data_IF_501907660983
#
_entry.id   IF_501907660983
#
_cell.length_a   1.000
_cell.length_b   1.000
_cell.length_c   1.000
_cell.angle_alpha   90.00
_cell.angle_beta   90.00
_cell.angle_gamma   90.00
#
_symmetry.space_group_name_H-M   'P 1'
#
loop_
_entity.id
_entity.type
_entity.pdbx_description
1 polymer ?
#
# COMPACT_ATOMS: atom_id res chain seq x y z
N UNK A 1 -7.32 40.11 -8.00
CA UNK A 1 -7.39 39.14 -9.04
C UNK A 1 -6.41 38.46 -8.95
N UNK A 2 -6.55 36.98 -8.34
CA UNK A 2 -7.16 35.73 -8.59
C UNK A 2 -5.83 35.12 -9.37
N UNK A 3 -5.25 33.66 -8.84
CA UNK A 3 -6.34 32.59 -8.30
C UNK A 3 -5.16 32.18 -7.18
N UNK A 4 -5.79 31.95 -6.33
CA UNK A 4 -5.53 30.35 -5.49
C UNK A 4 -5.78 29.28 -6.27
N UNK A 5 -4.94 28.72 -6.15
CA UNK A 5 -4.98 27.31 -6.90
C UNK A 5 -4.86 26.39 -6.02
N UNK A 6 -5.92 26.36 -5.00
CA UNK A 6 -6.39 25.07 -4.08
C UNK A 6 -5.99 23.74 -5.05
N UNK A 7 -5.26 23.28 -4.71
CA UNK A 7 -4.64 21.47 -5.38
C UNK A 7 -5.66 20.98 -4.16
N UNK A 8 -6.55 20.56 -4.47
CA UNK A 8 -7.71 19.32 -3.19
C UNK A 8 -7.38 17.94 -3.41
N UNK A 9 -6.70 17.37 -3.03
CA UNK A 9 -7.14 16.10 -3.23
C UNK A 9 -8.32 15.43 -2.81
N UNK A 10 -8.77 14.50 -3.50
CA UNK A 10 -9.81 14.32 -3.33
C UNK A 10 -10.40 12.78 -3.02
N UNK A 11 -9.96 12.59 -1.40
CA UNK A 11 -10.27 10.89 -1.48
C UNK A 11 -12.21 10.56 -1.49
N UNK A 12 -12.09 10.41 -2.56
CA UNK A 12 -13.53 9.61 -2.72
C UNK A 12 -14.24 8.44 -2.60
N UNK A 13 -14.69 8.51 -1.10
CA UNK A 13 -14.92 7.07 -0.26
C UNK A 13 -16.58 6.75 -1.45
N UNK A 14 -16.37 5.54 -2.21
CA UNK A 14 -17.09 4.76 -3.21
C UNK A 14 -18.07 3.26 -1.98
N UNK A 15 -19.17 3.48 -2.85
CA UNK A 15 -19.61 2.33 -2.18
C UNK A 15 -19.17 0.47 -2.46
N UNK A 16 -18.17 0.41 -3.29
CA UNK A 16 -17.48 -1.20 -3.82
C UNK A 16 -16.36 -0.83 -4.54
N UNK A 17 -15.32 -1.60 -3.86
CA UNK A 17 -13.93 -1.55 -4.15
C UNK A 17 -13.86 -1.77 -5.65
N UNK A 18 -15.14 -2.41 -6.42
CA UNK A 18 -14.90 -2.51 -7.70
C UNK A 18 -15.17 -0.64 -8.66
N UNK A 19 -15.51 0.02 -8.33
CA UNK A 19 -15.58 1.87 -8.50
C UNK A 19 -14.16 2.16 -9.19
N UNK A 20 -13.28 1.41 -8.81
CA UNK A 20 -11.95 1.59 -9.00
C UNK A 20 -10.94 0.59 -10.16
N UNK A 21 -11.54 -0.06 -10.80
CA UNK A 21 -11.18 -1.27 -11.19
C UNK A 21 -9.92 -1.30 -11.87
N UNK A 22 -9.47 -0.38 -12.60
CA UNK A 22 -8.36 -0.49 -13.17
C UNK A 22 -6.72 -0.56 -12.58
N UNK A 23 -6.87 -0.38 -11.45
CA UNK A 23 -5.64 -0.97 -10.38
C UNK A 23 -5.40 -2.43 -9.96
N UNK A 24 -6.76 -3.39 -10.23
CA UNK A 24 -6.38 -4.58 -10.53
C UNK A 24 -6.59 -5.59 -11.79
N UNK A 25 -5.29 -6.88 -11.35
CA UNK A 25 -5.10 -7.26 -12.10
C UNK A 25 -6.38 -8.06 -12.54
N UNK A 26 -6.86 -7.63 -13.95
CA UNK A 26 -8.58 -8.41 -14.87
C UNK A 26 -9.26 -7.49 -14.10
N UNK A 27 -8.99 -6.69 -13.71
CA UNK A 27 -10.21 -5.48 -12.72
C UNK A 27 -10.55 -6.53 -12.08
N UNK A 28 -9.75 -7.47 -10.87
CA UNK A 28 -10.35 -8.44 -9.88
C UNK A 28 -9.47 -7.81 -8.41
N UNK A 29 -10.19 -7.02 -7.40
CA UNK A 29 -9.83 -7.18 -6.29
C UNK A 29 -9.18 -8.42 -5.32
N UNK A 30 -9.00 -8.27 -4.61
CA UNK A 30 -7.73 -9.00 -4.09
C UNK A 30 -8.93 -9.43 -3.14
N UNK A 31 -8.34 -11.03 -2.72
CA UNK A 31 -9.28 -11.72 -1.44
C UNK A 31 -8.56 -11.56 -0.19
N UNK A 32 -9.37 -10.91 0.59
CA UNK A 32 -8.19 -10.37 1.95
C UNK A 32 -9.80 -11.01 2.53
N UNK A 33 -9.24 -12.21 3.80
CA UNK A 33 -10.05 -12.94 4.02
C UNK A 33 -10.56 -12.40 5.36
N UNK A 34 -12.19 -12.51 5.71
CA UNK A 34 -12.86 -11.82 6.55
C UNK A 34 -13.12 -10.43 6.23
N UNK A 35 -12.82 -9.99 5.41
CA UNK A 35 -12.70 -8.27 4.73
C UNK A 35 -13.35 -8.16 3.46
N UNK A 36 -12.54 -8.75 2.79
CA UNK A 36 -13.48 -8.57 1.06
C UNK A 36 -13.01 -9.84 0.64
N UNK A 37 -14.34 -10.39 0.17
CA UNK A 37 -14.50 -11.64 -0.40
C UNK A 37 -15.00 -11.88 -1.71
N UNK A 38 -15.08 -12.19 -2.37
CA UNK A 38 -15.21 -11.93 -4.09
C UNK A 38 -15.78 -10.80 -4.11
N UNK A 39 -14.92 -10.25 -4.32
CA UNK A 39 -15.47 -8.48 -4.50
C UNK A 39 -16.34 -8.09 -3.68
N UNK A 40 -16.50 -8.56 -2.48
CA UNK A 40 -17.77 -7.78 -1.51
C UNK A 40 -16.99 -7.96 -0.31
N UNK A 41 -17.06 -6.40 0.72
CA UNK A 41 -16.25 -5.61 1.46
C UNK A 41 -17.95 -6.68 2.63
N UNK A 42 -17.10 -7.38 3.18
CA UNK A 42 -18.43 -8.37 4.33
C UNK A 42 -18.60 -7.01 5.51
N UNK A 43 -17.81 -6.21 5.59
CA UNK A 43 -18.65 -5.27 6.82
C UNK A 43 -18.67 -3.79 6.28
N UNK A 44 -19.27 -3.29 5.44
CA UNK A 44 -19.76 -1.90 4.81
C UNK A 44 -19.33 -0.98 5.86
N UNK A 45 -19.82 -1.05 7.36
CA UNK A 45 -20.16 -0.18 8.62
C UNK A 45 -18.90 0.25 8.59
N UNK A 46 -17.66 -0.71 8.72
CA UNK A 46 -16.19 -0.23 9.32
C UNK A 46 -15.06 -0.19 8.08
N UNK A 47 -15.31 -0.84 7.13
CA UNK A 47 -14.13 -0.90 5.83
C UNK A 47 -15.15 0.30 4.85
N UNK A 48 -14.25 0.91 4.14
CA UNK A 48 -14.54 1.95 3.36
C UNK A 48 -13.58 1.89 1.72
N UNK A 49 -14.08 1.49 1.15
CA UNK A 49 -13.15 1.73 -0.31
C UNK A 49 -13.26 2.96 -0.63
N UNK A 50 -11.90 3.40 -1.44
CA UNK A 50 -11.61 4.96 -1.49
C UNK A 50 -11.02 4.83 -2.86
N UNK A 51 -11.14 6.00 -3.66
CA UNK A 51 -10.77 5.55 -5.03
C UNK A 51 -9.85 7.14 -4.45
N UNK A 52 -8.56 7.17 -4.62
CA UNK A 52 -7.72 7.75 -4.41
C UNK A 52 -7.41 9.10 -5.49
N UNK A 53 -8.42 9.99 -5.60
CA UNK A 53 -8.16 11.12 -6.91
C UNK A 53 -6.98 12.53 -6.62
N UNK A 54 -6.34 12.74 -7.06
CA UNK A 54 -5.98 14.07 -7.26
C UNK A 54 -5.72 14.24 -8.73
N UNK A 55 -6.28 16.11 -8.48
CA UNK A 55 -6.20 16.58 -10.22
C UNK A 55 -7.25 16.08 -10.73
N UNK A 56 -8.47 15.68 -10.37
CA UNK A 56 -9.59 15.08 -11.36
C UNK A 56 -9.21 13.41 -11.92
N UNK A 57 -8.08 13.09 -11.80
CA UNK A 57 -7.46 11.71 -12.03
C UNK A 57 -7.70 10.71 -10.73
N UNK A 58 -7.55 9.34 -10.93
CA UNK A 58 -7.86 8.46 -10.28
C UNK A 58 -6.17 8.07 -10.34
N UNK A 59 -5.84 7.55 -9.06
CA UNK A 59 -4.41 7.55 -8.68
C UNK A 59 -3.99 6.12 -8.38
N UNK A 60 -4.53 5.75 -7.30
CA UNK A 60 -4.81 4.41 -6.65
C UNK A 60 -5.73 4.01 -5.88
N UNK A 61 -6.15 2.78 -5.59
CA UNK A 61 -7.27 2.93 -4.45
C UNK A 61 -7.09 2.18 -3.42
N UNK A 62 -7.44 2.48 -2.13
CA UNK A 62 -7.06 2.25 -0.82
C UNK A 62 -8.68 1.55 -0.05
N UNK A 63 -8.39 0.30 0.23
CA UNK A 63 -9.75 -0.04 1.38
C UNK A 63 -9.23 -0.01 2.60
N UNK A 64 -10.27 1.35 3.04
CA UNK A 64 -9.60 1.93 4.50
C UNK A 64 -10.48 1.20 5.85
N UNK A 65 -9.50 0.75 7.17
CA UNK A 65 -10.78 0.35 8.33
C UNK A 65 -10.58 1.85 9.34
N UNK A 66 -11.94 1.95 8.68
CA UNK A 66 -12.50 3.36 10.15
C UNK A 66 -12.07 3.13 11.59
N UNK A 67 -12.33 2.18 12.15
CA UNK A 67 -12.27 1.92 13.24
C UNK A 67 -10.83 1.91 14.07
N UNK A 68 -10.05 1.06 12.83
CA UNK A 68 -8.45 1.36 13.25
C UNK A 68 -7.49 2.36 12.77
N UNK A 69 -8.75 3.49 11.72
CA UNK A 69 -7.61 4.66 11.03
C UNK A 69 -6.69 3.93 10.70
N UNK A 70 -6.18 3.12 9.83
CA UNK A 70 -5.72 2.85 8.94
C UNK A 70 -5.52 2.18 7.67
N UNK A 71 -5.60 2.31 6.64
CA UNK A 71 -5.69 0.88 5.17
C UNK A 71 -5.36 -0.07 5.53
N UNK A 72 -6.02 -0.71 5.24
CA UNK A 72 -6.32 -2.67 5.14
C UNK A 72 -5.15 -2.95 4.02
N UNK A 73 -5.20 -2.06 2.50
CA UNK A 73 -4.36 -2.21 1.92
C UNK A 73 -4.80 -0.93 0.44
N UNK A 74 -3.48 -0.89 0.21
CA UNK A 74 -3.85 0.03 -1.27
C UNK A 74 -3.52 -1.02 -2.28
N UNK A 75 -4.09 -0.35 -3.58
CA UNK A 75 -3.73 -1.61 -4.81
C UNK A 75 -3.70 0.21 -5.87
N UNK A 76 -2.13 -0.45 -6.86
CA UNK A 76 -2.16 0.37 -7.65
C UNK A 76 -1.16 -0.59 -8.61
N UNK A 77 -1.57 0.50 -10.15
CA UNK A 77 -0.59 -0.02 -11.23
C UNK A 77 1.04 0.40 -11.85
N UNK A 78 1.82 0.36 -11.12
CA UNK A 78 2.95 0.07 -11.74
C UNK A 78 2.93 0.49 -13.57
N UNK A 79 3.55 1.60 -13.65
CA UNK A 79 3.68 1.63 -15.52
C UNK A 79 5.06 1.80 -15.40
N UNK A 80 5.99 2.12 -14.67
CA UNK A 80 7.19 2.30 -15.00
C UNK A 80 7.88 3.76 -14.07
N UNK A 81 8.75 4.42 -13.96
CA UNK A 81 9.29 5.57 -13.25
C UNK A 81 9.75 6.20 -14.60
N UNK A 82 9.46 7.47 -14.67
CA UNK A 82 10.71 8.67 -15.14
C UNK A 82 12.30 8.33 -14.77
N UNK A 83 13.12 8.08 -15.37
CA UNK A 83 14.58 8.30 -14.72
C UNK A 83 15.32 8.57 -13.86
N UNK A 84 16.25 8.70 -12.87
CA UNK A 84 16.85 9.49 -12.04
C UNK A 84 16.54 11.23 -11.92
N UNK A 85 15.22 11.46 -11.66
CA UNK A 85 15.40 12.65 -11.13
C UNK A 85 15.10 12.41 -9.60
N UNK A 86 16.51 13.57 -9.07
CA UNK A 86 16.73 13.55 -7.60
C UNK A 86 14.82 13.81 -6.87
N UNK A 87 14.35 13.23 -6.11
CA UNK A 87 13.38 13.21 -5.09
C UNK A 87 13.53 14.20 -4.15
N UNK A 88 13.23 15.63 -4.64
CA UNK A 88 12.73 16.79 -3.88
C UNK A 88 11.38 15.89 -2.55
N UNK A 89 11.43 15.54 -2.44
CA UNK A 89 10.37 14.93 -1.29
C UNK A 89 9.82 16.16 -0.31
N UNK A 90 8.82 16.29 -1.81
CA UNK A 90 7.90 17.53 -1.47
C UNK A 90 6.85 17.09 -0.02
N UNK A 91 6.98 17.35 1.53
CA UNK A 91 6.62 17.67 2.16
C UNK A 91 5.01 17.94 2.40
N UNK A 92 4.04 17.48 1.91
CA UNK A 92 3.00 18.11 1.97
C UNK A 92 2.33 17.18 2.42
N UNK A 93 2.02 17.12 4.04
CA UNK A 93 1.13 16.33 5.05
C UNK A 93 -0.41 16.65 4.89
N UNK A 94 -1.35 16.37 5.29
CA UNK A 94 -2.50 16.23 6.43
C UNK A 94 -2.55 15.14 7.51
N UNK A 95 -3.60 15.34 8.27
CA UNK A 95 -3.05 16.11 9.58
C UNK A 95 -1.87 15.60 10.63
N UNK A 96 -1.48 16.49 10.92
CA UNK A 96 0.16 16.42 11.75
C UNK A 96 0.05 15.79 13.28
N UNK A 97 -1.19 16.22 14.14
CA UNK A 97 -1.46 16.04 15.03
C UNK A 97 -1.32 14.94 15.85
N UNK A 98 -1.87 13.94 15.36
CA UNK A 98 -2.15 12.46 15.43
C UNK A 98 -0.62 11.76 15.82
N UNK A 99 0.57 12.26 14.98
CA UNK A 99 1.60 11.88 14.60
C UNK A 99 2.92 12.64 15.40
N UNK A 100 2.31 13.75 16.28
CA UNK A 100 3.53 14.46 17.12
C UNK A 100 3.82 13.53 18.09
N UNK A 101 5.17 14.04 18.63
CA UNK A 101 5.88 13.37 19.88
C UNK A 101 5.89 12.22 19.96
N UNK A 102 6.69 10.94 18.86
CA UNK A 102 7.29 10.40 18.95
C UNK A 102 8.63 10.04 18.47
N UNK A 103 9.42 9.11 19.63
CA UNK A 103 10.90 9.20 18.95
C UNK A 103 10.74 7.27 18.49
N UNK A 104 10.86 7.42 17.21
CA UNK A 104 11.07 5.72 17.13
C UNK A 104 9.71 5.07 15.84
N UNK A 105 8.81 5.88 15.77
CA UNK A 105 7.77 5.86 14.56
C UNK A 105 7.60 6.56 13.98
N UNK A 106 7.55 5.94 12.24
CA UNK A 106 7.35 7.15 11.34
C UNK A 106 6.00 6.80 10.90
N UNK A 107 5.71 8.08 9.38
CA UNK A 107 4.34 7.61 8.45
C UNK A 107 5.27 6.63 7.70
N UNK A 108 4.57 5.45 7.34
CA UNK A 108 5.04 4.20 6.70
C UNK A 108 4.10 4.43 5.23
N UNK A 109 4.10 4.31 4.36
CA UNK A 109 3.37 4.43 2.86
C UNK A 109 3.05 2.78 2.64
N UNK A 110 1.74 2.92 2.25
CA UNK A 110 1.38 1.89 1.89
C UNK A 110 1.71 1.07 -0.01
N UNK A 111 1.46 2.33 -0.33
CA UNK A 111 1.73 2.50 -1.86
C UNK A 111 3.12 3.94 -1.68
N UNK A 112 4.27 3.11 -1.93
CA UNK A 112 5.37 3.81 -1.52
C UNK A 112 5.18 4.96 -2.90
N UNK A 113 5.96 6.45 -2.79
CA UNK A 113 5.84 7.21 -3.20
C UNK A 113 6.86 7.03 -4.49
N UNK A 114 8.01 5.58 -4.35
CA UNK A 114 9.10 5.32 -5.18
C UNK A 114 8.59 4.24 -6.43
N UNK A 115 7.64 4.14 -6.25
CA UNK A 115 6.95 2.90 -7.43
C UNK A 115 5.76 4.07 -8.12
N UNK A 116 5.18 5.20 -7.54
CA UNK A 116 4.64 6.15 -8.28
C UNK A 116 5.29 6.61 -9.57
N UNK A 117 4.59 6.97 -11.21
CA UNK A 117 5.36 7.43 -12.24
C UNK A 117 5.46 8.75 -11.88
N UNK A 118 4.37 9.40 -12.34
CA UNK A 118 4.38 11.25 -12.51
C UNK A 118 4.98 11.65 -10.74
N UNK A 119 5.52 13.21 -10.46
CA UNK A 119 5.18 13.90 -9.74
C UNK A 119 3.50 14.27 -8.96
N UNK A 120 2.57 14.00 -9.96
CA UNK A 120 1.22 14.11 -9.57
C UNK A 120 0.67 12.72 -8.49
N UNK A 121 1.24 11.70 -8.90
CA UNK A 121 0.90 10.58 -8.44
C UNK A 121 1.89 10.42 -7.49
N UNK A 122 3.15 10.58 -7.25
CA UNK A 122 4.20 11.03 -6.07
C UNK A 122 2.91 11.85 -4.60
N UNK A 123 2.87 12.60 -5.34
CA UNK A 123 2.00 13.62 -4.40
C UNK A 123 0.52 13.20 -4.01
N UNK A 124 0.17 12.25 -4.25
CA UNK A 124 -1.24 11.46 -4.26
C UNK A 124 -1.25 10.39 -3.34
N UNK A 125 0.57 10.14 -3.35
CA UNK A 125 0.94 8.69 -1.95
C UNK A 125 1.05 9.55 -0.50
N UNK A 126 0.77 10.66 -0.49
CA UNK A 126 1.04 11.68 0.88
C UNK A 126 -0.64 11.46 1.71
N UNK A 127 -1.37 11.17 1.33
CA UNK A 127 -2.95 11.19 1.92
C UNK A 127 -2.30 10.38 3.28
N UNK A 128 -3.32 10.63 4.11
CA UNK A 128 -3.58 9.46 5.67
C UNK A 128 -3.79 8.62 5.33
N UNK A 129 -5.17 8.77 4.41
CA UNK A 129 -5.21 6.98 4.18
C UNK A 129 -4.92 5.81 3.80
N UNK A 130 -3.47 6.75 2.68
CA UNK A 130 -2.37 5.87 2.34
C UNK A 130 -1.27 5.29 3.81
N UNK A 131 -1.15 6.25 4.81
CA UNK A 131 -0.13 5.97 6.08
C UNK A 131 -0.59 4.77 7.36
N UNK A 132 0.22 4.41 7.48
CA UNK A 132 0.28 3.70 8.83
C UNK A 132 1.22 3.84 9.87
N UNK A 133 1.21 4.08 11.36
CA UNK A 133 2.32 3.92 11.82
C UNK A 133 3.45 3.01 11.94
N UNK A 134 4.91 2.97 11.59
CA UNK A 134 5.82 2.23 11.21
C UNK A 134 6.55 2.02 11.73
N UNK A 135 7.47 0.99 12.36
CA UNK A 135 8.77 1.37 13.05
C UNK A 135 9.58 1.76 12.10
N UNK A 136 10.65 2.98 12.60
CA UNK A 136 11.42 3.36 12.23
C UNK A 136 12.14 2.78 11.98
N UNK A 137 13.30 2.08 12.10
CA UNK A 137 14.00 1.41 11.43
C UNK A 137 13.68 0.43 10.61
N UNK A 138 12.72 -0.69 10.26
CA UNK A 138 11.85 -1.18 9.58
C UNK A 138 11.58 -0.34 8.54
N UNK A 139 10.78 0.64 8.50
CA UNK A 139 10.24 1.62 7.69
C UNK A 139 11.77 2.34 6.82
N UNK A 140 12.80 2.78 7.32
CA UNK A 140 13.98 3.33 6.60
C UNK A 140 15.31 2.37 5.87
N UNK A 141 15.03 1.09 6.58
CA UNK A 141 15.95 -0.06 6.36
C UNK A 141 15.14 -1.21 5.34
N UNK A 142 14.39 -2.63 5.97
CA UNK A 142 14.16 -3.56 5.40
C UNK A 142 13.13 -3.46 4.58
N UNK A 143 11.95 -2.52 5.29
CA UNK A 143 11.13 -2.56 4.47
C UNK A 143 11.05 -1.77 3.06
N UNK A 144 11.74 -0.17 3.05
CA UNK A 144 12.23 0.56 2.07
C UNK A 144 12.79 0.01 1.03
N UNK A 145 14.58 -1.17 1.16
CA UNK A 145 15.34 -1.84 0.47
C UNK A 145 14.35 -3.24 -0.12
N UNK A 146 13.19 -3.95 1.02
CA UNK A 146 11.97 -4.32 -0.30
C UNK A 146 11.28 -3.87 -1.16
N UNK A 147 10.76 -2.67 -0.86
CA UNK A 147 10.25 -2.02 -1.76
C UNK A 147 10.74 -1.38 -2.75
N UNK A 148 12.61 -0.60 -2.59
CA UNK A 148 13.10 -0.88 -3.74
C UNK A 148 13.76 -2.27 -4.50
N UNK A 149 13.36 -3.05 -3.83
CA UNK A 149 13.93 -4.42 -4.82
C UNK A 149 12.81 -4.87 -5.74
N UNK A 150 11.26 -5.09 -5.02
CA UNK A 150 9.93 -4.72 -5.93
C UNK A 150 10.18 -4.05 -7.02
N UNK A 151 10.49 -2.83 -6.69
CA UNK A 151 10.73 -1.72 -7.71
C UNK A 151 11.60 -2.15 -9.16
N UNK A 152 12.80 -2.78 -8.51
CA UNK A 152 13.56 -3.45 -9.57
C UNK A 152 13.24 -4.38 -10.46
N UNK A 153 12.28 -5.31 -9.96
CA UNK A 153 11.77 -6.65 -10.41
C UNK A 153 10.49 -5.84 -11.45
N UNK A 154 9.94 -5.06 -10.86
CA UNK A 154 8.96 -4.60 -11.64
C UNK A 154 9.01 -3.53 -13.08
N UNK A 155 10.50 -2.86 -12.53
CA UNK A 155 10.90 -2.38 -13.94
C UNK A 155 11.74 -3.15 -14.84
N UNK A 156 12.63 -4.08 -14.62
CA UNK A 156 13.03 -5.06 -15.18
C UNK A 156 12.04 -6.22 -16.21
N UNK A 157 11.25 -6.80 -15.52
CA UNK A 157 10.99 -8.06 -15.85
C UNK A 157 9.00 -7.75 -15.60
N UNK A 158 8.19 -6.65 -16.01
CA UNK A 158 6.78 -6.69 -16.01
C UNK A 158 6.63 -5.65 -16.97
N UNK A 159 7.36 -6.05 -18.27
CA UNK A 159 6.92 -5.41 -19.44
C UNK A 159 6.36 -6.28 -20.49
N UNK A 160 4.75 -5.44 -20.79
CA UNK A 160 4.02 -6.55 -21.94
C UNK A 160 4.48 -6.79 -23.34
N UNK A 161 3.77 -7.54 -23.99
CA UNK A 161 4.18 -8.15 -25.23
C UNK A 161 4.22 -6.46 -26.33
N UNK A 162 3.51 -5.36 -26.07
CA UNK A 162 3.71 -4.12 -26.30
C UNK A 162 4.92 -3.32 -26.02
N UNK A 163 5.91 -4.00 -25.28
CA UNK A 163 6.97 -2.88 -24.82
C UNK A 163 6.59 -2.23 -23.80
N UNK A 164 5.07 -2.07 -22.89
CA UNK A 164 5.03 -0.87 -22.20
C UNK A 164 5.07 -1.89 -20.86
N UNK A 165 5.21 -1.18 -20.31
CA UNK A 165 5.38 -1.59 -18.54
C UNK A 165 3.84 -1.69 -17.94
N UNK A 166 4.05 -2.62 -17.01
CA UNK A 166 2.68 -3.19 -16.73
C UNK A 166 2.80 -3.91 -15.54
N UNK A 167 2.59 -3.74 -14.20
CA UNK A 167 2.24 -4.62 -13.25
C UNK A 167 1.57 -3.87 -11.90
N UNK A 168 0.78 -5.08 -11.38
CA UNK A 168 -0.38 -4.56 -9.94
C UNK A 168 0.24 -5.01 -8.77
N UNK A 169 0.06 -4.29 -8.21
CA UNK A 169 0.51 -4.10 -6.50
C UNK A 169 -0.37 -4.18 -5.61
N UNK A 170 -0.70 -4.72 -4.76
CA UNK A 170 -1.06 -4.55 -4.12
C UNK A 170 -0.52 -4.78 -2.36
N UNK A 171 -0.51 -3.39 -1.09
CA UNK A 171 0.32 -3.31 -0.20
C UNK A 171 -0.71 -3.11 0.75
N UNK A 172 -0.48 -4.01 2.03
CA UNK A 172 -1.46 -3.31 3.06
C UNK A 172 -0.70 -3.52 4.36
N UNK A 173 -1.09 -3.45 5.50
CA UNK A 173 -1.18 -3.45 6.86
C UNK A 173 -2.12 -4.34 7.87
N UNK A 174 -1.63 -5.56 8.29
CA UNK A 174 -2.57 -6.31 9.47
C UNK A 174 -2.56 -5.12 10.96
N UNK A 175 -4.07 -5.28 11.17
CA UNK A 175 -3.85 -4.21 12.55
C UNK A 175 -3.72 -5.34 13.55
N UNK A 176 -3.06 -4.77 14.53
CA UNK A 176 -2.27 -5.67 16.01
C UNK A 176 -3.81 -5.21 16.67
N UNK A 177 -3.87 -5.68 17.91
CA UNK A 177 -4.41 -6.44 19.12
C UNK A 177 -4.08 -5.22 19.98
N UNK A 178 -5.33 -3.86 20.36
CA UNK A 178 -4.74 -3.30 21.53
C UNK A 178 -3.88 -2.17 21.70
N UNK A 179 -2.77 -2.22 20.53
CA UNK A 179 -2.08 -1.34 20.41
C UNK A 179 -2.61 0.04 19.21
N UNK A 180 -2.29 1.42 20.03
CA UNK A 180 -2.49 2.33 19.59
C UNK A 180 -1.88 3.19 19.80
N UNK A 181 -1.50 4.21 18.68
CA UNK A 181 -0.89 5.67 18.90
C UNK A 181 -1.73 6.77 18.98
N UNK A 182 -1.97 7.44 20.02
CA UNK A 182 -2.62 8.18 20.97
C UNK A 182 -3.99 7.81 21.46
N UNK A 183 -3.74 6.69 21.23
CA UNK A 183 -5.24 5.84 21.73
C UNK A 183 -6.52 6.25 20.39
N UNK A 184 -5.87 6.14 18.86
CA UNK A 184 -6.54 6.64 18.05
C UNK A 184 -6.63 5.60 16.76
N UNK A 185 -5.64 5.52 16.33
CA UNK A 185 -4.24 5.46 15.19
C UNK A 185 -4.23 3.52 15.51
N UNK A 186 -4.60 2.68 15.15
CA UNK A 186 -4.42 1.82 15.30
C UNK A 186 -2.38 1.21 14.51
N UNK A 187 -1.37 0.92 15.71
CA UNK A 187 -0.08 0.49 15.04
C UNK A 187 -0.40 -1.09 14.52
N UNK A 188 -0.17 -1.63 13.14
CA UNK A 188 -0.31 -2.50 12.92
C UNK A 188 0.67 -3.54 13.45
N UNK A 189 0.78 -4.55 13.25
CA UNK A 189 1.31 -5.76 13.82
C UNK A 189 2.51 -6.44 12.33
N UNK A 190 1.92 -6.22 11.48
CA UNK A 190 2.99 -6.40 10.49
C UNK A 190 2.59 -5.63 8.91
N UNK A 191 3.67 -5.41 8.42
CA UNK A 191 3.22 -4.84 6.75
C UNK A 191 3.48 -5.75 6.00
N UNK A 192 2.63 -6.01 4.51
CA UNK A 192 2.37 -7.16 3.31
C UNK A 192 2.50 -6.57 2.45
N UNK A 193 3.55 -6.53 1.10
CA UNK A 193 3.50 -6.37 -0.20
C UNK A 193 3.45 -7.54 -1.17
N UNK A 194 1.87 -7.32 -2.04
CA UNK A 194 2.44 -8.59 -3.22
C UNK A 194 2.18 -7.80 -4.63
N UNK A 195 2.84 -8.42 -5.43
CA UNK A 195 2.76 -8.10 -7.24
C UNK A 195 2.71 -9.00 -7.65
N UNK A 196 1.71 -8.85 -8.73
CA UNK A 196 1.78 -9.72 -10.20
C UNK A 196 2.19 -8.84 -11.26
N UNK A 197 2.79 -9.20 -12.80
CA UNK A 197 2.37 -9.04 -13.86
C UNK A 197 2.91 -10.26 -14.81
N UNK A 198 2.37 -10.00 -16.27
CA UNK A 198 2.87 -10.79 -17.26
C UNK A 198 4.84 -10.18 -17.86
N UNK A 199 5.93 -10.84 -17.59
CA UNK A 199 6.76 -10.84 -18.18
C UNK A 199 7.00 -11.15 -19.78
N UNK A 200 7.00 -10.57 -20.60
CA UNK A 200 7.40 -10.73 -21.77
C UNK A 200 8.77 -11.13 -22.32
N UNK A 201 9.98 -11.11 -21.96
CA UNK A 201 11.31 -11.64 -21.23
C UNK A 201 11.14 -12.84 -20.91
N UNK A 202 10.10 -13.35 -19.98
CA UNK A 202 10.23 -14.67 -19.35
C UNK A 202 9.25 -15.18 -20.21
N UNK A 203 8.17 -14.86 -21.29
CA UNK A 203 7.18 -15.49 -21.90
C UNK A 203 6.48 -16.15 -20.68
N UNK A 204 5.99 -15.48 -19.72
CA UNK A 204 5.10 -15.89 -18.55
C UNK A 204 4.47 -14.82 -17.50
N UNK A 205 3.76 -15.50 -16.58
CA UNK A 205 3.62 -14.32 -15.08
C UNK A 205 4.43 -14.66 -14.37
N UNK A 206 5.01 -13.63 -13.47
CA UNK A 206 5.69 -13.60 -12.26
C UNK A 206 4.58 -12.62 -11.59
N UNK A 207 4.71 -13.52 -10.14
CA UNK A 207 3.63 -12.72 -8.70
C UNK A 207 4.95 -13.13 -7.59
N UNK A 208 5.12 -12.18 -6.79
CA UNK A 208 5.51 -12.53 -5.48
C UNK A 208 5.12 -11.65 -4.03
N UNK A 209 5.74 -11.51 -3.10
CA UNK A 209 4.69 -11.10 -2.02
C UNK A 209 6.19 -11.34 -0.95
N UNK A 210 6.23 -10.41 0.21
CA UNK A 210 7.03 -10.17 1.05
C UNK A 210 5.70 -9.71 1.97
N UNK A 211 6.33 -9.90 3.17
CA UNK A 211 5.79 -9.62 4.94
C UNK A 211 6.74 -9.17 5.68
N UNK A 212 6.40 -8.26 6.98
CA UNK A 212 7.45 -8.51 7.94
C UNK A 212 6.86 -7.68 9.29
N UNK A 213 7.20 -7.94 10.41
CA UNK A 213 6.42 -7.36 11.92
C UNK A 213 6.96 -6.32 11.85
N UNK A 214 6.18 -5.72 12.24
CA UNK A 214 6.04 -3.67 12.65
C UNK A 214 6.91 -3.23 13.42
N UNK A 215 8.24 -4.24 13.68
CA UNK A 215 9.35 -4.47 14.86
C UNK A 215 10.00 -3.28 14.23
N UNK A 216 10.85 -2.73 15.00
CA UNK A 216 12.87 -2.06 14.91
C UNK A 216 13.38 -3.38 14.17
N UNK A 217 14.05 -2.59 13.61
CA UNK A 217 15.12 -4.03 13.06
C UNK A 217 16.06 -4.34 13.94
N UNK A 218 16.39 -5.52 14.02
CA UNK A 218 17.39 -6.46 15.13
C UNK A 218 18.99 -5.78 14.23
N UNK A 219 19.35 -5.60 13.05
CA UNK A 219 20.59 -5.60 12.13
C UNK A 219 19.93 -4.41 10.92
N UNK A 220 21.09 -3.64 10.51
CA UNK A 220 21.10 -2.71 9.74
C UNK A 220 20.86 -3.42 8.14
N UNK A 221 20.99 -5.06 8.09
CA UNK A 221 21.34 -5.92 6.98
C UNK A 221 20.39 -7.08 6.83
N UNK A 222 18.84 -6.17 7.66
CA UNK A 222 18.00 -7.49 7.96
C UNK A 222 17.11 -7.05 6.06
N UNK A 223 16.44 -8.40 5.45
CA UNK A 223 16.01 -8.17 4.41
C UNK A 223 14.95 -8.97 4.45
N UNK A 224 13.83 -9.13 3.58
CA UNK A 224 12.42 -9.55 4.04
C UNK A 224 12.41 -10.59 2.67
N UNK A 225 11.99 -11.72 2.97
CA UNK A 225 12.15 -12.89 1.75
C UNK A 225 11.04 -12.55 0.91
N UNK A 226 11.55 -13.06 -0.20
CA UNK A 226 10.58 -13.39 -1.09
C UNK A 226 9.62 -14.65 -1.09
N UNK A 227 8.47 -14.70 -1.30
CA UNK A 227 7.26 -15.63 -1.24
C UNK A 227 6.42 -15.91 -1.74
N UNK A 228 5.63 -16.81 -1.98
CA UNK A 228 4.42 -17.16 -2.93
C UNK A 228 3.08 -16.02 -2.14
N UNK A 229 2.69 -15.89 -3.57
CA UNK A 229 1.33 -15.45 -2.93
C UNK A 229 -0.06 -16.15 -2.27
N UNK A 230 0.65 -17.38 -1.97
CA UNK A 230 -0.54 -18.19 -1.29
C UNK A 230 0.30 -18.73 0.17
N UNK A 231 1.58 -18.32 0.30
CA UNK A 231 2.04 -18.34 1.41
C UNK A 231 1.43 -17.16 1.89
N UNK A 232 1.63 -16.05 1.51
CA UNK A 232 0.68 -14.38 2.06
C UNK A 232 -1.23 -14.70 2.41
N UNK A 233 -1.72 -15.66 1.63
CA UNK A 233 -2.50 -15.61 1.93
C UNK A 233 -3.10 -16.55 3.05
N UNK A 234 -2.69 -17.76 2.72
CA UNK A 234 -2.14 -18.61 4.42
C UNK A 234 -1.90 -17.37 6.19
N UNK A 235 -0.77 -17.16 5.51
CA UNK A 235 -0.61 -16.15 6.23
C UNK A 235 -1.65 -15.13 7.14
N UNK A 236 -2.21 -14.63 6.39
CA UNK A 236 -3.30 -13.59 6.66
C UNK A 236 -4.53 -14.37 7.17
N UNK A 237 -5.03 -15.55 6.48
CA UNK A 237 -5.93 -16.26 7.15
C UNK A 237 -5.55 -16.58 8.50
N UNK A 238 -4.63 -17.28 8.99
CA UNK A 238 -4.60 -18.01 10.21
C UNK A 238 -4.39 -16.80 11.75
N UNK A 239 -4.20 -15.46 10.77
CA UNK A 239 -3.90 -14.26 11.70
C UNK A 239 -5.40 -14.29 12.14
N UNK A 240 -6.44 -14.64 11.38
CA UNK A 240 -8.03 -14.31 11.99
C UNK A 240 -8.61 -14.88 12.70
N UNK A 241 -7.92 -16.41 12.63
CA UNK A 241 -8.25 -17.17 13.25
C UNK A 241 -7.81 -17.01 14.66
N UNK A 242 -6.90 -16.34 14.99
CA UNK A 242 -6.31 -16.51 16.58
C UNK A 242 -6.64 -15.29 17.05
N UNK A 243 -7.99 -14.79 16.70
CA UNK A 243 -9.24 -13.97 17.24
C UNK A 243 -10.41 -14.79 17.91
N UNK A 244 -10.36 -16.15 17.53
CA UNK A 244 -11.62 -17.04 17.79
C UNK A 244 -11.03 -18.03 18.50
N UNK A 245 -10.92 -17.49 19.89
CA UNK A 245 -10.42 -18.86 20.85
C UNK A 245 -11.58 -19.79 20.82
N UNK A 246 -11.06 -20.92 20.86
CA UNK A 246 -12.01 -22.16 21.13
C UNK A 246 -12.68 -22.15 22.65
#
# INVERSE_FOLDING_TARGET
MGLGVKFSTLAEVVTSISACPQFFLEETPPLIPGILEDGKILDQNRYKPICQTYKSERRFVTLYDIRNKIPVFSAYKYIGTTGNFLINIVLHQAGNNDYKNQLDLDRGHIFPSSHAFTEEDKESTFTLTNIVPQAGSFNQNSWKDMESCVKCVLQKYCIDNNARHEGFVVAGAQPSTNNFLNNKINIPSMLWSAFCCYSSSLNRWIASAHWGDNVPDEHTNKYLTTRTLEELHQTLTLNEESTKCK
#
